data_IF_746259292214
#
_entry.id   IF_746259292214
#
_cell.length_a   1.000
_cell.length_b   1.000
_cell.length_c   1.000
_cell.angle_alpha   90.00
_cell.angle_beta   90.00
_cell.angle_gamma   90.00
#
_symmetry.space_group_name_H-M   'P 1'
#
loop_
_entity.id
_entity.type
_entity.pdbx_description
1 polymer ?
#
# COMPACT_ATOMS: atom_id res chain seq x y z
N UNK A 1 8.69 3.55 12.64
CA UNK A 1 8.72 3.21 11.06
C UNK A 1 9.52 2.26 10.79
N UNK A 2 9.14 0.97 10.43
CA UNK A 2 10.04 0.04 10.05
C UNK A 2 9.56 -0.54 8.36
N UNK A 3 10.21 -0.25 7.90
CA UNK A 3 9.94 -0.88 6.33
C UNK A 3 11.07 -1.95 6.11
N UNK A 4 10.51 -3.00 5.35
CA UNK A 4 11.32 -4.10 5.60
C UNK A 4 11.41 -4.48 3.42
N UNK A 5 12.39 -4.85 2.90
CA UNK A 5 12.56 -4.63 1.42
C UNK A 5 13.25 -5.95 1.30
N UNK A 6 12.46 -6.44 0.02
CA UNK A 6 12.53 -7.86 -0.31
C UNK A 6 13.41 -7.48 -1.71
N UNK A 7 14.82 -8.42 -1.65
CA UNK A 7 15.16 -8.43 -2.97
C UNK A 7 14.85 -9.48 -4.39
N UNK A 8 14.16 -10.42 -3.78
CA UNK A 8 13.86 -11.52 -4.41
C UNK A 8 12.52 -11.00 -4.90
N UNK A 9 11.77 -9.51 -4.42
CA UNK A 9 10.45 -9.66 -4.90
C UNK A 9 10.69 -8.83 -6.15
N UNK A 10 9.62 -8.88 -7.57
CA UNK A 10 9.40 -8.58 -8.48
C UNK A 10 9.08 -6.78 -8.73
N UNK A 11 8.63 -6.41 -7.58
CA UNK A 11 8.00 -5.23 -6.95
C UNK A 11 9.28 -4.42 -6.52
N UNK A 12 9.50 -3.31 -7.69
CA UNK A 12 10.22 -2.42 -7.46
C UNK A 12 10.59 -1.88 -6.12
N UNK A 13 12.11 -1.69 -5.47
CA UNK A 13 12.07 -1.09 -4.13
C UNK A 13 11.25 0.20 -3.72
N UNK A 14 10.85 1.27 -4.53
CA UNK A 14 10.19 2.40 -4.10
C UNK A 14 8.96 1.99 -4.44
N UNK A 15 8.50 1.00 -4.23
CA UNK A 15 6.80 0.24 -4.70
C UNK A 15 6.78 -0.44 -3.46
N UNK A 16 7.65 -0.91 -2.98
CA UNK A 16 7.59 -1.48 -1.49
C UNK A 16 7.63 -0.52 -0.73
N UNK A 17 8.64 0.41 -0.68
CA UNK A 17 8.37 1.71 0.02
C UNK A 17 6.66 2.47 0.37
N UNK A 18 6.42 2.47 -1.09
CA UNK A 18 5.15 3.31 -0.98
C UNK A 18 4.08 2.48 -0.40
N UNK A 19 3.81 1.27 -0.98
CA UNK A 19 2.99 0.48 -0.27
C UNK A 19 2.97 0.02 1.11
N UNK A 20 4.16 -0.14 1.82
CA UNK A 20 4.18 -0.38 2.84
C UNK A 20 3.71 0.86 3.75
N UNK A 21 4.71 2.20 3.68
CA UNK A 21 3.92 3.54 3.87
C UNK A 21 2.34 3.80 4.15
N UNK A 22 2.15 3.46 2.51
CA UNK A 22 0.54 3.98 2.62
C UNK A 22 -0.65 2.34 3.87
N UNK A 23 -0.01 1.49 3.77
CA UNK A 23 -0.73 0.30 4.56
C UNK A 23 -0.52 1.02 5.63
N UNK A 24 0.64 1.58 6.74
CA UNK A 24 0.66 1.99 8.07
C UNK A 24 0.30 3.33 8.30
N UNK A 25 -0.24 4.24 7.18
CA UNK A 25 -0.98 5.70 7.08
C UNK A 25 -2.55 5.05 7.70
N UNK A 26 -3.00 3.96 6.40
CA UNK A 26 -4.27 3.48 6.02
C UNK A 26 -4.60 2.81 7.72
N UNK A 27 -3.34 2.11 8.31
CA UNK A 27 -4.08 1.63 9.89
C UNK A 27 -4.32 2.35 10.46
N UNK A 28 -3.53 3.52 10.95
CA UNK A 28 -2.97 4.34 11.43
C UNK A 28 -2.13 4.43 12.62
N UNK A 29 -1.24 3.44 12.29
CA UNK A 29 0.46 2.84 12.40
C UNK A 29 1.08 4.14 12.16
N UNK A 30 1.09 4.88 11.03
CA UNK A 30 1.40 6.42 11.10
C UNK A 30 0.23 7.06 11.22
N UNK A 31 0.27 8.20 12.14
CA UNK A 31 -0.56 9.24 12.80
C UNK A 31 -0.70 10.03 11.46
N UNK A 32 -2.19 11.09 11.59
CA UNK A 32 -1.87 12.61 10.84
C UNK A 32 -0.59 13.43 11.73
N UNK A 33 0.15 14.18 10.64
CA UNK A 33 0.70 14.72 11.13
C UNK A 33 2.30 14.52 11.75
N UNK A 34 1.89 12.93 11.51
CA UNK A 34 2.92 12.02 12.17
C UNK A 34 4.52 12.87 11.55
N UNK A 35 5.77 12.86 11.73
CA UNK A 35 6.76 13.51 10.86
C UNK A 35 7.48 11.98 10.60
N UNK A 36 8.16 11.88 9.05
CA UNK A 36 8.63 11.04 8.56
C UNK A 36 10.04 11.08 8.44
N UNK A 37 10.52 9.66 8.46
CA UNK A 37 12.29 10.07 8.44
C UNK A 37 12.85 10.97 7.52
N UNK A 38 13.87 11.90 7.73
CA UNK A 38 14.15 12.38 6.31
C UNK A 38 14.55 10.84 4.96
N UNK A 39 14.56 11.69 3.84
CA UNK A 39 14.63 10.67 2.83
C UNK A 39 16.69 9.84 3.12
N UNK A 40 17.44 10.81 3.22
CA UNK A 40 18.77 10.53 3.66
C UNK A 40 18.73 9.53 4.71
N UNK A 41 18.12 9.61 6.19
CA UNK A 41 17.89 8.43 6.70
C UNK A 41 17.54 7.41 6.45
N UNK A 42 16.21 7.10 5.67
CA UNK A 42 15.68 6.17 5.83
C UNK A 42 16.75 5.53 4.51
N UNK A 43 16.98 6.10 3.19
CA UNK A 43 18.17 5.05 2.52
C UNK A 43 18.94 4.41 3.27
N UNK A 44 19.61 5.21 4.37
CA UNK A 44 20.53 4.97 4.92
C UNK A 44 20.27 3.79 5.65
N UNK A 45 19.16 3.98 6.62
CA UNK A 45 18.79 2.46 7.68
C UNK A 45 18.40 1.11 6.65
N UNK A 46 17.32 1.95 5.08
CA UNK A 46 17.17 0.57 4.54
C UNK A 46 18.18 -0.07 3.40
N UNK A 47 19.86 0.20 3.83
CA UNK A 47 20.84 0.63 2.56
C UNK A 47 20.52 0.73 1.14
N UNK A 48 19.60 1.82 0.99
CA UNK A 48 19.54 1.86 -0.69
C UNK A 48 19.75 3.06 -0.52
N UNK A 49 19.55 3.60 -2.41
CA UNK A 49 20.02 4.69 -2.73
C UNK A 49 19.13 5.73 -2.27
N UNK A 50 19.42 7.22 -2.39
CA UNK A 50 18.68 8.54 -2.00
C UNK A 50 17.94 8.21 -2.82
N UNK A 51 18.08 8.24 -4.58
CA UNK A 51 17.23 8.63 -5.23
C UNK A 51 16.16 7.30 -5.26
N UNK A 52 16.28 6.52 -5.09
CA UNK A 52 14.97 5.40 -5.13
C UNK A 52 14.21 5.63 -3.56
N UNK A 53 14.97 6.53 -3.13
CA UNK A 53 13.83 6.29 -1.59
C UNK A 53 13.33 8.00 -1.99
N UNK A 54 14.14 9.05 -2.85
CA UNK A 54 13.47 10.19 -3.01
C UNK A 54 11.90 9.87 -3.96
N UNK A 55 11.88 8.98 -4.70
CA UNK A 55 11.17 8.33 -5.77
C UNK A 55 10.14 8.20 -5.06
N UNK A 56 10.54 7.13 -3.84
CA UNK A 56 9.22 6.87 -2.92
C UNK A 56 8.64 7.92 -2.36
N UNK A 57 8.92 8.75 -1.56
CA UNK A 57 8.23 10.05 -0.83
C UNK A 57 7.60 10.47 -2.29
N UNK A 58 8.28 11.16 -3.22
CA UNK A 58 7.15 11.79 -4.62
C UNK A 58 6.15 11.13 -4.85
N UNK A 59 6.13 10.05 -5.03
CA UNK A 59 5.05 9.34 -5.04
C UNK A 59 3.99 9.19 -4.40
N UNK A 60 4.73 9.01 -3.28
CA UNK A 60 3.59 9.59 -1.99
C UNK A 60 2.78 10.42 -1.58
N UNK A 61 3.65 11.54 -1.72
CA UNK A 61 3.66 12.97 -1.96
C UNK A 61 2.38 13.26 -3.11
N UNK A 62 2.26 12.92 -4.61
CA UNK A 62 1.70 12.83 -5.50
C UNK A 62 0.11 12.24 -5.45
N UNK A 63 0.42 11.41 -4.25
CA UNK A 63 -1.10 10.64 -4.38
C UNK A 63 -1.75 11.28 -2.81
N UNK A 64 -1.32 11.86 -2.62
CA UNK A 64 -1.90 12.50 -1.39
C UNK A 64 -1.73 11.75 0.21
N UNK A 65 -0.58 11.15 0.14
CA UNK A 65 -0.45 10.28 1.48
C UNK A 65 0.64 11.12 2.25
N UNK A 66 1.53 11.93 2.02
CA UNK A 66 2.37 13.02 2.65
C UNK A 66 2.17 14.21 2.10
N UNK A 67 3.10 15.55 2.89
CA UNK A 67 3.18 16.54 2.41
C UNK A 67 4.38 16.71 2.83
N UNK A 68 5.36 17.72 2.09
CA UNK A 68 7.01 18.29 2.79
C UNK A 68 6.55 19.82 3.40
N UNK A 69 7.45 19.94 4.07
CA UNK A 69 7.44 21.66 4.32
C UNK A 69 9.35 21.94 4.02
N UNK A 70 9.49 22.84 3.15
CA UNK A 70 10.47 22.71 3.09
C UNK A 70 11.54 23.65 4.23
N UNK A 71 12.51 22.92 4.53
CA UNK A 71 13.43 23.09 5.65
C UNK A 71 12.92 22.06 6.91
N UNK A 72 11.94 21.54 7.11
CA UNK A 72 11.19 20.83 8.38
C UNK A 72 10.71 19.50 7.87
N UNK A 73 10.69 19.09 6.71
CA UNK A 73 10.91 17.63 6.32
C UNK A 73 9.50 17.10 5.82
N UNK A 74 8.70 15.97 5.58
CA UNK A 74 7.86 15.18 5.36
C UNK A 74 7.13 14.70 6.45
N UNK A 75 5.45 14.75 6.50
CA UNK A 75 4.68 14.62 7.51
C UNK A 75 3.55 14.18 6.80
N UNK A 76 2.80 13.07 7.49
CA UNK A 76 1.66 12.36 6.97
C UNK A 76 0.42 13.31 6.96
N UNK A 77 -0.27 13.15 5.75
CA UNK A 77 -1.02 14.12 5.11
C UNK A 77 -2.82 13.51 6.03
N UNK A 78 -3.43 14.41 6.21
CA UNK A 78 -4.90 13.92 6.48
C UNK A 78 -5.33 12.96 4.99
N UNK A 79 -6.34 12.21 5.67
CA UNK A 79 -6.55 11.33 4.82
C UNK A 79 -8.15 11.17 4.75
N UNK A 80 -8.92 11.36 3.60
CA UNK A 80 -10.27 10.88 3.78
C UNK A 80 -10.56 9.38 4.15
N UNK A 81 -10.58 8.54 5.08
CA UNK A 81 -10.79 7.16 5.19
C UNK A 81 -12.08 6.90 4.30
N UNK A 82 -12.94 7.54 4.42
CA UNK A 82 -14.29 6.84 3.55
C UNK A 82 -14.09 6.70 1.92
N UNK A 83 -13.30 7.87 1.73
CA UNK A 83 -13.17 7.87 -0.11
C UNK A 83 -12.19 6.60 -0.35
N UNK A 84 -11.24 6.87 0.52
CA UNK A 84 -9.41 5.30 0.21
C UNK A 84 -11.07 3.95 0.53
N UNK A 85 -11.89 3.68 1.55
CA UNK A 85 -12.27 2.68 1.67
C UNK A 85 -13.01 2.47 0.59
N UNK A 86 -14.08 3.52 0.20
CA UNK A 86 -15.21 3.24 -1.53
C UNK A 86 -13.83 2.52 -2.50
N UNK A 87 -12.63 3.25 -2.52
CA UNK A 87 -11.60 2.94 -3.61
C UNK A 87 -11.45 1.53 -3.75
N UNK A 88 -11.14 1.32 -2.38
CA UNK A 88 -10.55 0.00 -2.03
C UNK A 88 -11.71 -1.39 -2.12
N UNK A 89 -12.84 -1.11 -2.27
CA UNK A 89 -13.84 -1.41 -2.25
C UNK A 89 -14.52 -2.03 -3.51
N UNK A 90 -14.46 -1.16 -4.55
CA UNK A 90 -14.49 -1.03 -5.98
C UNK A 90 -13.49 -2.42 -6.90
N UNK A 91 -12.22 -1.64 -6.24
CA UNK A 91 -11.17 -2.74 -6.74
C UNK A 91 -11.22 -4.24 -6.07
N UNK A 92 -11.45 -4.60 -4.91
CA UNK A 92 -12.07 -6.03 -4.45
C UNK A 92 -13.37 -6.61 -5.32
N UNK A 93 -14.24 -5.08 -5.47
CA UNK A 93 -15.59 -5.87 -6.25
C UNK A 93 -14.97 -6.73 -7.53
N UNK A 94 -14.46 -5.25 -8.11
CA UNK A 94 -13.82 -5.48 -9.99
C UNK A 94 -12.48 -7.45 -9.79
N UNK A 95 -11.78 -7.09 -8.42
CA UNK A 95 -11.47 -8.48 -8.65
C UNK A 95 -12.01 -9.79 -8.39
N UNK A 96 -12.80 -10.07 -7.53
CA UNK A 96 -14.16 -11.01 -7.01
C UNK A 96 -15.11 -10.95 -8.26
N UNK A 97 -15.51 -9.78 -8.91
CA UNK A 97 -15.77 -10.31 -10.73
C UNK A 97 -15.18 -11.10 -11.52
N UNK A 98 -13.69 -10.54 -11.37
CA UNK A 98 -13.07 -11.45 -12.00
C UNK A 98 -12.96 -13.62 -11.93
N UNK A 99 -13.18 -13.27 -10.84
CA UNK A 99 -12.64 -14.33 -10.17
C UNK A 99 -14.26 -15.59 -10.36
N UNK A 100 -15.34 -14.58 -10.39
CA UNK A 100 -16.78 -15.64 -10.70
C UNK A 100 -16.51 -15.66 -12.14
N UNK A 101 -16.11 -14.29 -13.31
CA UNK A 101 -16.32 -14.91 -14.64
C UNK A 101 -15.39 -16.40 -14.71
N UNK A 102 -14.11 -16.26 -14.15
CA UNK A 102 -13.15 -17.79 -14.37
C UNK A 102 -14.15 -18.81 -13.59
N UNK A 103 -14.30 -18.65 -12.69
CA UNK A 103 -15.22 -20.05 -11.78
C UNK A 103 -16.70 -20.51 -12.82
N UNK A 104 -17.10 -19.50 -12.94
CA UNK A 104 -18.53 -20.01 -13.75
C UNK A 104 -17.51 -20.57 -14.98
N UNK A 105 -16.91 -20.46 -16.14
CA UNK A 105 -15.71 -20.67 -17.04
C UNK A 105 -15.88 -22.09 -16.90
N UNK A 106 -15.00 -22.32 -15.43
CA UNK A 106 -14.57 -23.76 -14.96
C UNK A 106 -15.74 -24.45 -14.58
N UNK A 107 -16.73 -23.78 -14.75
CA UNK A 107 -18.03 -24.26 -14.06
C UNK A 107 -18.56 -25.15 -12.68
N UNK A 108 -18.00 -23.62 -12.09
CA UNK A 108 -17.79 -24.17 -10.51
C UNK A 108 -19.05 -23.57 -10.04
N UNK A 109 -19.96 -23.89 -9.38
CA UNK A 109 -21.03 -23.28 -8.27
C UNK A 109 -20.67 -22.22 -7.59
N UNK A 110 -21.68 -21.74 -7.62
CA UNK A 110 -21.49 -20.57 -6.21
C UNK A 110 -20.94 -21.25 -5.09
N UNK A 111 -21.66 -22.57 -4.42
CA UNK A 111 -21.08 -23.22 -3.42
C UNK A 111 -19.49 -23.71 -3.49
N UNK A 112 -18.97 -23.90 -4.60
CA UNK A 112 -18.06 -23.87 -4.88
C UNK A 112 -17.07 -22.67 -4.55
N UNK A 113 -16.75 -21.67 -5.23
CA UNK A 113 -16.61 -20.67 -5.35
C UNK A 113 -16.34 -20.15 -3.85
N UNK A 114 -17.79 -20.24 -2.82
CA UNK A 114 -17.89 -19.78 -1.59
C UNK A 114 -16.60 -20.83 -0.40
N UNK A 115 -16.70 -21.62 -0.67
CA UNK A 115 -15.89 -22.63 -0.22
C UNK A 115 -14.30 -22.21 -0.08
N UNK A 116 -13.95 -22.07 -1.26
CA UNK A 116 -13.08 -21.71 -1.76
C UNK A 116 -12.60 -20.12 -0.86
N UNK A 117 -13.51 -19.44 -1.31
CA UNK A 117 -13.27 -17.75 -0.07
C UNK A 117 -12.98 -18.24 1.00
N UNK A 118 -13.94 -19.04 1.50
CA UNK A 118 -14.28 -19.49 3.09
C UNK A 118 -12.91 -19.89 3.45
N UNK A 119 -12.46 -20.97 3.04
CA UNK A 119 -10.62 -21.53 3.21
C UNK A 119 -9.49 -20.85 3.22
N UNK A 120 -9.79 -19.49 2.23
CA UNK A 120 -8.32 -18.43 1.90
C UNK A 120 -8.79 -17.41 3.00
N UNK A 121 -10.21 -17.15 3.67
CA UNK A 121 -10.63 -16.30 4.92
C UNK A 121 -10.06 -16.91 5.74
N UNK A 122 -9.68 -18.19 6.26
CA UNK A 122 -9.70 -18.79 7.54
C UNK A 122 -8.00 -19.15 7.73
N UNK A 123 -7.56 -19.06 6.57
CA UNK A 123 -5.67 -19.47 6.49
C UNK A 123 -5.15 -18.52 7.54
#
# INVERSE_FOLDING_TARGET
>A
MQITISNHSKEPIYEQITNQVKSMILTGELAEGAALPSIRKLAKDLQISVITTKRAYEELEKAGFIYSIVGKGSFVAEQNIEVMREKKLKVIEEQLGAVVTNGKELGLSFDELQQLLKFLYEE
#
